data_IF_700300524365
#
_entry.id   IF_700300524365
#
_cell.length_a   1.000
_cell.length_b   1.000
_cell.length_c   1.000
_cell.angle_alpha   90.00
_cell.angle_beta   90.00
_cell.angle_gamma   90.00
#
_symmetry.space_group_name_H-M   'P 1'
#
loop_
_entity.id
_entity.type
_entity.pdbx_description
1 polymer ?
#
# COMPACT_ATOMS: atom_id res chain seq x y z
N UNK A 1 -8.47 -8.77 2.29
CA UNK A 1 -8.74 -8.36 0.64
C UNK A 1 -10.40 -9.20 0.77
N UNK A 2 -11.31 -9.23 1.29
CA UNK A 2 -12.71 -9.70 0.73
C UNK A 2 -13.31 -9.00 -0.85
N UNK A 3 -13.12 -8.30 -1.37
CA UNK A 3 -13.18 -7.30 -2.49
C UNK A 3 -12.05 -6.48 -2.77
N UNK A 4 -12.38 -5.54 -4.10
CA UNK A 4 -11.63 -5.02 -4.41
C UNK A 4 -11.76 -3.76 -3.57
N UNK A 5 -10.64 -2.77 -3.38
CA UNK A 5 -10.94 -1.74 -2.32
C UNK A 5 -10.15 -0.33 -2.92
N UNK A 6 -9.93 0.74 -1.99
CA UNK A 6 -9.36 2.47 -2.32
C UNK A 6 -9.51 2.41 -0.93
N UNK A 7 -8.37 2.78 -1.20
CA UNK A 7 -7.24 3.43 -0.15
C UNK A 7 -7.56 4.87 0.25
N UNK A 8 -7.31 5.32 1.45
CA UNK A 8 -7.30 6.71 1.68
C UNK A 8 -6.38 7.12 2.62
N UNK A 9 -5.35 7.81 2.51
CA UNK A 9 -4.62 7.80 4.10
C UNK A 9 -4.79 9.04 4.21
N UNK A 10 -4.80 9.50 5.76
CA UNK A 10 -5.57 10.48 6.59
C UNK A 10 -4.82 10.84 7.85
N UNK A 11 -4.72 12.10 8.43
CA UNK A 11 -3.83 12.19 9.53
C UNK A 11 -2.25 12.04 9.94
N UNK A 12 -1.51 12.70 8.64
CA UNK A 12 -0.44 12.02 8.24
C UNK A 12 0.65 13.56 9.84
N UNK A 13 1.60 12.99 10.27
CA UNK A 13 2.65 13.98 10.75
C UNK A 13 2.64 15.17 10.21
N UNK A 14 2.26 16.72 11.11
CA UNK A 14 2.99 17.84 10.58
C UNK A 14 3.94 17.81 9.61
N UNK A 15 4.13 18.34 8.53
CA UNK A 15 5.66 18.78 7.47
C UNK A 15 6.64 18.89 8.22
N UNK A 16 7.65 18.04 7.74
CA UNK A 16 8.83 18.17 8.15
C UNK A 16 9.03 16.95 9.42
N UNK A 17 7.98 16.28 9.95
CA UNK A 17 8.38 15.10 10.54
C UNK A 17 7.90 13.77 9.61
N UNK A 18 8.42 12.96 10.02
CA UNK A 18 8.59 11.53 9.67
C UNK A 18 7.20 10.69 9.60
N UNK A 19 6.41 10.37 9.21
CA UNK A 19 5.40 9.60 9.50
C UNK A 19 5.49 8.06 8.64
N UNK A 20 4.91 6.94 8.87
CA UNK A 20 5.28 5.91 8.17
C UNK A 20 4.20 5.05 8.59
N UNK A 21 3.62 3.84 7.55
CA UNK A 21 2.53 2.91 7.77
C UNK A 21 2.87 2.42 7.17
N UNK A 22 2.95 0.74 8.05
CA UNK A 22 3.21 -0.82 6.78
C UNK A 22 1.62 -1.72 6.79
N UNK A 23 1.26 -1.97 5.73
CA UNK A 23 0.06 -2.66 5.78
C UNK A 23 0.49 -3.99 5.00
N UNK A 24 -0.42 -4.88 5.99
CA UNK A 24 -0.03 -6.56 5.37
C UNK A 24 -1.43 -6.29 4.37
N UNK A 25 -1.67 -7.19 3.31
CA UNK A 25 -2.62 -7.36 2.70
C UNK A 25 -3.14 -8.84 2.39
N UNK A 26 -3.72 -9.36 2.84
CA UNK A 26 -4.19 -10.93 2.64
C UNK A 26 -5.37 -11.03 1.58
N UNK A 27 -5.37 -11.75 1.12
CA UNK A 27 -6.48 -11.85 -0.48
C UNK A 27 -7.37 -13.24 0.58
N UNK A 28 -8.47 -12.56 -0.01
CA UNK A 28 -9.67 -13.67 1.00
C UNK A 28 -9.00 -15.29 0.02
N UNK A 29 -10.35 -15.94 -0.11
CA UNK A 29 -9.66 -17.86 -0.25
C UNK A 29 -10.16 -18.06 -1.86
N UNK A 30 -10.50 -16.93 -2.55
CA UNK A 30 -10.49 -16.68 -4.20
C UNK A 30 -8.96 -15.88 -4.52
N UNK A 31 -9.13 -15.36 -3.84
CA UNK A 31 -7.67 -14.22 -4.48
C UNK A 31 -8.63 -13.11 -5.38
N UNK A 32 -7.24 -12.35 -6.31
CA UNK A 32 -7.60 -11.59 -7.18
C UNK A 32 -8.26 -10.19 -6.66
N UNK A 33 -8.20 -9.97 -5.81
CA UNK A 33 -8.75 -8.80 -5.40
C UNK A 33 -7.39 -7.52 -5.17
N UNK A 34 -7.83 -6.52 -6.28
CA UNK A 34 -7.35 -5.41 -6.54
C UNK A 34 -7.44 -3.88 -5.32
N UNK A 35 -6.54 -3.10 -5.49
CA UNK A 35 -6.73 -2.06 -4.80
C UNK A 35 -5.90 -0.54 -5.78
N UNK A 36 -7.12 0.83 -5.54
CA UNK A 36 -6.35 1.75 -6.10
C UNK A 36 -6.31 2.30 -4.61
N UNK A 37 -4.83 2.91 -5.04
CA UNK A 37 -4.07 3.77 -4.09
C UNK A 37 -4.53 5.08 -4.13
N UNK A 38 -4.17 6.29 -3.24
CA UNK A 38 -4.15 7.61 -3.00
C UNK A 38 -3.24 8.14 -4.12
N UNK A 39 -3.86 9.31 -5.06
CA UNK A 39 -2.75 9.61 -5.85
C UNK A 39 -1.56 10.43 -5.55
N UNK A 40 -1.38 10.80 -3.60
CA UNK A 40 -0.27 11.37 -3.28
C UNK A 40 0.45 9.93 -2.97
N UNK A 41 0.45 8.77 -3.31
CA UNK A 41 1.28 7.50 -3.49
C UNK A 41 2.14 7.72 -4.64
N UNK A 42 3.59 7.93 -4.20
CA UNK A 42 4.39 8.07 -5.54
C UNK A 42 5.37 6.11 -5.08
N UNK A 43 5.72 5.63 -5.91
CA UNK A 43 6.03 4.45 -6.11
C UNK A 43 7.06 4.06 -7.06
N UNK A 44 8.43 3.99 -6.34
CA UNK A 44 9.35 3.37 -6.49
C UNK A 44 9.21 3.13 -8.60
N UNK A 45 9.94 3.41 -9.09
CA UNK A 45 9.76 2.65 -10.93
C UNK A 45 8.63 3.50 -12.09
N UNK A 46 7.53 4.41 -10.57
CA UNK A 46 6.78 5.14 -11.21
C UNK A 46 5.11 4.22 -11.64
N UNK A 47 5.59 3.12 -10.96
CA UNK A 47 3.79 2.23 -10.89
C UNK A 47 3.82 1.58 -9.88
N UNK A 48 2.25 1.65 -9.21
CA UNK A 48 1.89 1.02 -8.61
C UNK A 48 2.53 -0.66 -8.42
N UNK A 49 2.84 -1.49 -7.78
CA UNK A 49 3.08 -2.72 -7.48
C UNK A 49 2.10 -3.98 -8.02
N UNK A 50 2.10 -4.59 -8.89
CA UNK A 50 1.27 -5.59 -9.03
C UNK A 50 0.99 -6.60 -7.52
N UNK A 51 -0.11 -6.98 -6.95
CA UNK A 51 -0.56 -7.75 -5.75
C UNK A 51 -0.28 -8.86 -5.90
N UNK A 52 -0.17 -9.87 -5.48
CA UNK A 52 -0.42 -11.60 -5.55
C UNK A 52 -1.71 -11.44 -5.65
N UNK A 53 -2.35 -12.31 -6.88
CA UNK A 53 -3.52 -12.99 -6.98
C UNK A 53 -4.04 -14.54 -6.22
N UNK A 54 -2.85 -15.17 -5.58
CA UNK A 54 -3.18 -16.35 -5.19
C UNK A 54 -4.35 -16.31 -3.98
N UNK A 55 -5.00 -16.92 -3.92
CA UNK A 55 -6.30 -17.06 -2.54
C UNK A 55 -5.12 -17.46 -1.44
N UNK A 56 -5.59 -16.46 -0.70
CA UNK A 56 -4.93 -16.51 1.02
C UNK A 56 -3.66 -15.37 0.82
N UNK A 57 -3.02 -15.32 -0.45
CA UNK A 57 -1.61 -15.05 -0.01
C UNK A 57 -1.37 -13.44 0.32
N UNK A 58 -0.15 -12.95 1.22
CA UNK A 58 0.16 -11.86 1.45
C UNK A 58 0.94 -11.47 1.10
N UNK A 59 0.85 -9.84 1.11
CA UNK A 59 2.16 -8.54 0.33
C UNK A 59 1.85 -7.73 1.08
N UNK A 60 3.37 -7.10 1.37
CA UNK A 60 3.50 -6.14 2.77
C UNK A 60 3.41 -5.44 2.36
N UNK A 61 3.32 -3.97 2.20
CA UNK A 61 3.68 -2.10 1.59
C UNK A 61 3.82 -1.58 2.35
N UNK A 62 5.38 -0.70 2.31
CA UNK A 62 5.59 0.53 3.50
C UNK A 62 4.92 1.74 3.06
N UNK A 63 4.94 2.68 3.62
CA UNK A 63 4.57 3.98 3.19
C UNK A 63 5.28 4.78 3.93
N UNK A 64 6.06 6.01 3.72
CA UNK A 64 6.37 7.14 4.05
C UNK A 64 6.56 8.16 3.43
N UNK A 65 5.95 9.37 4.59
CA UNK A 65 6.08 10.74 3.88
C UNK A 65 6.75 11.38 5.28
N UNK A 66 7.06 12.80 4.49
CA UNK A 66 7.92 13.66 5.55
C UNK A 66 7.22 15.04 5.11
N UNK A 67 5.95 15.48 4.40
CA UNK A 67 5.82 16.73 4.49
C UNK A 67 4.04 16.67 4.35
N UNK A 68 3.81 16.49 5.54
CA UNK A 68 2.21 16.23 5.56
C UNK A 68 1.89 15.28 5.10
N UNK A 69 1.91 14.59 4.60
CA UNK A 69 0.86 13.61 3.58
C UNK A 69 1.02 14.41 2.00
N UNK A 70 1.34 15.05 1.38
CA UNK A 70 1.24 15.49 -0.05
C UNK A 70 2.20 14.47 -1.16
N UNK A 71 3.25 13.81 -0.22
CA UNK A 71 3.77 13.16 -0.85
C UNK A 71 3.45 11.44 -0.06
N UNK A 72 3.48 10.37 -0.06
CA UNK A 72 3.36 9.07 0.25
C UNK A 72 4.64 8.47 -0.38
N UNK A 73 6.03 7.91 -0.20
CA UNK A 73 7.00 7.49 -0.92
C UNK A 73 6.31 5.66 -0.67
N UNK A 74 5.47 5.31 -1.96
CA UNK A 74 5.33 3.41 -1.36
C UNK A 74 6.53 2.43 -1.68
N UNK A 75 6.76 1.53 -1.04
CA UNK A 75 7.77 0.55 -1.05
C UNK A 75 6.85 -0.83 -1.04
N UNK A 76 7.19 -1.35 -1.78
CA UNK A 76 7.17 -3.16 -1.87
C UNK A 76 8.45 -3.78 -0.72
N UNK A 77 7.81 -4.10 0.60
CA UNK A 77 8.34 -4.72 1.32
C UNK A 77 8.70 -6.52 1.22
N UNK A 78 7.63 -7.08 0.82
CA UNK A 78 7.48 -8.38 0.08
C UNK A 78 6.53 -8.74 -0.04
N UNK A 79 6.44 -9.40 -0.50
CA UNK A 79 4.87 -10.45 -2.04
C UNK A 79 5.12 -11.47 -1.30
N UNK A 80 4.24 -12.74 -2.37
CA UNK A 80 4.31 -13.62 -2.60
C UNK A 80 4.36 -14.55 -1.44
N UNK A 81 3.90 -14.43 -0.25
CA UNK A 81 3.73 -15.11 0.90
C UNK A 81 2.50 -16.08 1.26
N UNK A 82 2.76 -17.60 1.35
CA UNK A 82 1.26 -18.07 1.52
C UNK A 82 1.57 -18.37 2.96
#
# INVERSE_FOLDING_TARGET
MTGNCTFTFSNPPASGTAGSLTMVLRQDATGSRTTTWPASVKWAGGSAPTLTTTASAIDILTFMTVDGGIIWYGVTAGQHFS
#
